data_IF_998125765161
#
_entry.id   IF_998125765161
#
_cell.length_a   1.000
_cell.length_b   1.000
_cell.length_c   1.000
_cell.angle_alpha   90.00
_cell.angle_beta   90.00
_cell.angle_gamma   90.00
#
_symmetry.space_group_name_H-M   'P 1'
#
loop_
_entity.id
_entity.type
_entity.pdbx_description
1 polymer ?
#
# COMPACT_ATOMS: atom_id res chain seq x y z
N UNK A 1 1.78 7.68 0.34
CA UNK A 1 2.10 8.66 1.32
C UNK A 1 1.42 7.81 2.55
N UNK A 2 -0.06 8.54 3.05
CA UNK A 2 -0.96 8.21 3.70
C UNK A 2 -0.84 6.56 4.37
N UNK A 3 -1.05 5.29 3.62
CA UNK A 3 -0.52 4.04 4.24
C UNK A 3 0.51 4.35 4.61
N UNK A 4 1.58 4.58 4.21
CA UNK A 4 3.08 4.56 4.68
C UNK A 4 3.22 5.24 6.23
N UNK A 5 2.52 6.07 6.41
CA UNK A 5 2.93 7.32 7.71
C UNK A 5 1.31 6.22 8.27
N UNK A 6 0.54 5.34 7.98
CA UNK A 6 -0.03 4.97 9.32
C UNK A 6 0.41 3.73 9.63
N UNK A 7 1.39 3.07 8.52
CA UNK A 7 1.98 1.89 9.17
C UNK A 7 3.30 2.14 9.95
N UNK A 8 3.74 3.13 9.67
CA UNK A 8 5.02 3.68 10.16
C UNK A 8 5.06 5.47 10.70
N UNK A 9 5.49 5.60 11.82
CA UNK A 9 5.80 6.92 12.84
C UNK A 9 7.14 7.29 12.00
N UNK A 10 7.70 8.21 12.38
CA UNK A 10 8.93 8.26 12.57
C UNK A 10 10.23 7.61 12.72
N UNK A 11 9.98 7.27 14.01
CA UNK A 11 11.17 6.21 14.73
C UNK A 11 11.01 5.11 14.25
N UNK A 12 9.57 4.48 13.71
CA UNK A 12 10.05 2.95 12.85
C UNK A 12 10.27 3.21 11.77
N UNK A 13 10.29 4.73 10.85
CA UNK A 13 10.78 4.85 9.80
C UNK A 13 12.22 4.34 9.71
N UNK A 14 12.52 5.27 10.67
CA UNK A 14 14.24 5.45 10.70
C UNK A 14 14.98 3.90 10.83
N UNK A 15 14.16 3.66 12.18
CA UNK A 15 14.71 2.04 12.41
C UNK A 15 14.89 1.14 11.51
N UNK A 16 13.84 1.03 10.47
CA UNK A 16 13.53 0.10 9.38
C UNK A 16 14.26 0.66 8.41
N UNK A 17 14.34 1.65 7.88
CA UNK A 17 14.59 2.34 6.70
C UNK A 17 16.05 2.97 6.15
N UNK A 18 15.99 3.69 7.91
CA UNK A 18 17.56 4.70 7.54
C UNK A 18 18.34 3.75 9.03
N UNK A 19 18.48 2.72 9.05
CA UNK A 19 19.57 2.23 10.10
C UNK A 19 20.51 3.06 10.20
N UNK A 20 21.02 3.05 11.26
CA UNK A 20 22.21 4.43 11.85
C UNK A 20 22.18 5.71 11.72
N UNK A 21 21.30 5.96 10.52
CA UNK A 21 21.58 7.52 10.03
C UNK A 21 21.16 8.54 11.09
N UNK A 22 20.33 7.87 11.73
CA UNK A 22 20.03 8.84 13.43
C UNK A 22 20.26 8.04 14.63
N UNK A 23 20.53 8.71 15.65
CA UNK A 23 21.00 8.38 17.33
C UNK A 23 20.17 9.26 17.88
N UNK A 24 18.84 8.31 18.78
CA UNK A 24 18.38 8.74 19.82
C UNK A 24 18.93 9.40 20.78
N UNK A 25 18.70 10.50 21.61
CA UNK A 25 19.58 11.31 22.51
C UNK A 25 18.71 11.00 24.12
N UNK A 26 19.91 11.17 25.01
CA UNK A 26 18.70 11.37 26.53
C UNK A 26 17.53 12.10 26.60
N UNK A 27 17.45 12.92 25.55
CA UNK A 27 16.14 13.64 25.68
C UNK A 27 15.01 13.22 24.66
N UNK A 28 14.30 12.93 25.70
CA UNK A 28 13.22 12.70 24.95
C UNK A 28 12.77 13.52 23.28
N UNK A 29 12.11 12.98 22.33
CA UNK A 29 11.64 13.23 21.01
C UNK A 29 13.00 14.07 20.28
N UNK A 30 14.31 13.58 20.63
CA UNK A 30 15.47 14.12 20.18
C UNK A 30 15.94 12.85 19.57
N UNK A 31 17.04 13.41 18.34
CA UNK A 31 17.99 12.32 17.56
C UNK A 31 18.69 13.80 17.05
N UNK A 32 19.84 12.75 16.86
CA UNK A 32 21.49 12.89 16.53
C UNK A 32 21.34 12.37 15.05
N UNK A 33 21.49 13.04 14.06
CA UNK A 33 22.08 12.86 12.33
C UNK A 33 23.41 12.32 12.85
N UNK A 34 23.84 11.32 12.34
CA UNK A 34 25.24 11.06 12.32
C UNK A 34 26.15 11.76 11.58
N UNK A 35 25.64 12.38 10.45
CA UNK A 35 26.65 13.00 9.66
C UNK A 35 26.82 14.82 9.93
N UNK A 36 25.70 15.28 11.21
CA UNK A 36 26.07 16.10 11.77
C UNK A 36 26.78 16.63 13.01
N UNK A 37 27.00 17.96 12.87
CA UNK A 37 28.16 18.60 13.31
C UNK A 37 27.69 18.39 14.97
N UNK A 38 26.27 18.99 15.61
CA UNK A 38 25.72 18.98 16.87
C UNK A 38 24.49 17.80 17.36
N UNK A 39 24.66 17.37 18.79
CA UNK A 39 24.05 16.87 19.34
C UNK A 39 22.14 17.30 19.47
N UNK A 40 21.34 16.22 19.19
CA UNK A 40 19.75 15.87 19.47
C UNK A 40 18.99 17.46 18.16
N UNK A 41 19.36 17.52 17.11
CA UNK A 41 19.13 18.88 16.31
C UNK A 41 18.14 18.32 15.76
N UNK A 42 17.56 17.31 15.66
CA UNK A 42 16.37 16.38 14.91
C UNK A 42 15.53 16.44 15.94
N UNK A 43 13.90 16.80 15.78
CA UNK A 43 13.37 16.95 16.78
C UNK A 43 12.04 16.79 16.29
N UNK A 44 11.33 15.45 17.07
CA UNK A 44 9.90 14.95 16.72
C UNK A 44 8.99 15.82 17.26
N UNK A 45 7.55 15.66 16.45
CA UNK A 45 6.47 16.31 16.61
C UNK A 45 5.42 15.20 16.56
N UNK A 46 4.13 16.08 17.41
CA UNK A 46 3.07 14.89 16.63
C UNK A 46 3.59 13.11 17.46
N UNK A 47 3.55 13.03 18.63
CA UNK A 47 3.79 12.00 18.91
C UNK A 47 4.81 10.41 17.92
N UNK A 48 5.85 11.65 17.00
CA UNK A 48 6.54 10.69 16.38
C UNK A 48 5.95 10.51 14.42
N UNK A 49 4.84 11.50 14.39
CA UNK A 49 4.26 11.67 13.57
C UNK A 49 5.32 12.42 11.97
N UNK A 50 6.31 13.25 12.93
CA UNK A 50 6.41 14.52 12.24
C UNK A 50 8.24 14.60 12.71
N UNK A 51 8.95 14.99 11.85
CA UNK A 51 10.60 15.41 12.11
C UNK A 51 10.92 16.83 11.53
N UNK A 52 11.44 17.33 12.68
CA UNK A 52 12.18 18.63 12.19
C UNK A 52 13.70 18.88 12.02
N UNK A 53 14.80 18.65 11.53
CA UNK A 53 16.13 18.58 11.58
C UNK A 53 16.57 20.05 11.10
N UNK A 54 17.24 20.30 12.22
CA UNK A 54 18.69 21.88 12.37
C UNK A 54 19.45 21.20 11.76
N UNK A 55 20.15 19.92 11.47
CA UNK A 55 21.33 20.06 11.03
C UNK A 55 21.46 20.10 9.62
N UNK A 56 22.25 21.20 9.04
CA UNK A 56 22.79 21.85 7.47
C UNK A 56 22.97 20.64 6.51
N UNK A 57 23.76 19.51 7.34
CA UNK A 57 23.90 18.75 5.97
C UNK A 57 22.74 17.18 6.26
N UNK A 58 21.79 17.58 6.82
CA UNK A 58 20.95 16.57 6.75
C UNK A 58 19.62 16.71 5.25
N UNK A 59 19.85 16.11 4.53
CA UNK A 59 18.92 15.84 3.52
C UNK A 59 17.38 16.27 3.60
N UNK A 60 16.68 16.31 4.98
CA UNK A 60 15.83 17.13 5.65
C UNK A 60 15.64 18.32 5.98
N UNK A 61 17.11 18.63 6.44
CA UNK A 61 17.48 20.39 6.52
C UNK A 61 16.04 21.58 6.99
N UNK A 62 16.03 21.72 7.74
CA UNK A 62 15.24 23.46 7.48
C UNK A 62 13.79 22.54 7.12
N UNK A 63 13.10 21.18 7.49
CA UNK A 63 11.93 21.27 6.55
C UNK A 63 11.48 20.01 7.31
N UNK A 64 9.89 20.62 7.60
CA UNK A 64 8.99 19.35 8.56
C UNK A 64 8.39 18.55 7.51
N UNK A 65 8.92 16.98 8.14
CA UNK A 65 8.85 15.95 7.05
C UNK A 65 8.03 14.83 8.10
N UNK A 66 7.08 13.96 7.35
CA UNK A 66 6.72 13.07 7.86
C UNK A 66 7.83 11.66 7.34
N UNK A 67 7.16 10.40 7.87
CA UNK A 67 7.89 9.34 8.01
C UNK A 67 8.13 9.25 6.29
N UNK A 68 7.33 8.93 5.24
CA UNK A 68 7.55 9.13 4.05
C UNK A 68 8.58 9.87 3.73
N UNK A 69 8.41 11.06 3.59
CA UNK A 69 9.17 12.47 3.26
C UNK A 69 10.82 11.92 3.48
N UNK A 70 10.49 11.64 4.61
CA UNK A 70 11.71 11.27 5.53
C UNK A 70 12.66 10.11 4.68
N UNK A 71 12.19 9.43 4.67
CA UNK A 71 12.70 7.95 3.48
C UNK A 71 13.37 8.93 2.16
N UNK A 72 12.22 9.36 1.81
CA UNK A 72 11.97 9.18 0.46
C UNK A 72 13.73 10.89 0.16
N UNK A 73 13.96 11.45 1.12
CA UNK A 73 14.85 12.51 0.98
C UNK A 73 16.04 11.98 1.24
N UNK A 74 16.30 10.75 1.94
CA UNK A 74 17.26 10.40 2.44
C UNK A 74 17.97 9.10 1.07
N UNK A 75 16.89 8.37 0.69
CA UNK A 75 17.18 7.07 0.17
C UNK A 75 17.46 7.78 -1.46
N UNK A 76 16.52 8.76 -1.77
CA UNK A 76 16.55 9.24 -3.20
C UNK A 76 16.39 10.51 -3.52
N UNK A 77 16.70 11.32 -2.92
CA UNK A 77 16.63 12.85 -3.03
C UNK A 77 17.78 13.11 -3.71
N UNK A 78 18.83 12.58 -4.10
CA UNK A 78 19.79 12.80 -5.26
C UNK A 78 19.21 12.55 -6.25
N UNK A 79 18.01 11.54 -6.53
CA UNK A 79 17.54 11.66 -7.93
C UNK A 79 16.69 12.96 -9.08
N UNK A 80 16.37 13.98 -7.80
CA UNK A 80 15.22 15.09 -8.00
C UNK A 80 16.94 16.49 -8.56
N UNK A 81 18.01 15.73 -8.31
CA UNK A 81 18.95 17.17 -8.63
C UNK A 81 18.87 17.92 -10.11
N UNK A 82 18.17 17.17 -10.83
CA UNK A 82 18.21 17.42 -12.04
C UNK A 82 16.31 17.78 -12.96
N UNK A 83 15.75 18.34 -11.58
CA UNK A 83 14.43 18.30 -12.02
C UNK A 83 14.06 20.36 -11.88
N UNK A 84 13.42 20.30 -12.15
CA UNK A 84 12.99 21.85 -12.71
C UNK A 84 12.79 22.12 -11.37
N UNK A 85 13.06 23.84 -10.97
CA UNK A 85 12.60 24.23 -10.15
C UNK A 85 10.97 24.36 -9.87
N UNK A 86 10.50 24.34 -8.85
CA UNK A 86 8.99 24.28 -8.77
C UNK A 86 8.05 22.76 -9.11
N UNK A 87 9.17 21.81 -9.49
CA UNK A 87 8.20 20.67 -9.67
C UNK A 87 7.34 20.15 -8.71
N UNK A 88 6.55 19.79 -9.06
CA UNK A 88 5.71 19.29 -7.83
C UNK A 88 6.31 17.98 -7.25
N UNK A 89 5.60 18.21 -5.63
CA UNK A 89 6.90 16.86 -4.85
C UNK A 89 5.81 15.34 -6.08
N UNK A 90 4.85 14.92 -5.88
CA UNK A 90 4.58 14.19 -6.71
C UNK A 90 5.11 13.72 -8.03
N UNK A 91 5.28 14.56 -8.44
CA UNK A 91 5.84 13.92 -10.14
C UNK A 91 7.51 14.37 -10.03
N UNK A 92 8.23 14.36 -8.93
CA UNK A 92 9.40 14.00 -9.15
C UNK A 92 10.06 12.70 -8.94
N UNK A 93 11.25 12.24 -9.21
CA UNK A 93 11.63 10.78 -9.58
C UNK A 93 12.04 9.90 -8.04
N UNK A 94 12.35 11.14 -6.71
CA UNK A 94 12.71 10.56 -5.83
C UNK A 94 11.05 10.07 -5.19
N UNK A 95 10.23 10.83 -5.58
CA UNK A 95 8.27 10.53 -5.05
C UNK A 95 8.12 8.57 -5.80
N UNK A 96 8.41 8.57 -6.89
CA UNK A 96 8.05 7.84 -7.45
C UNK A 96 8.89 6.24 -7.41
N UNK A 97 10.10 6.62 -6.85
CA UNK A 97 11.38 5.71 -6.14
C UNK A 97 10.80 5.43 -4.75
N UNK A 98 10.45 6.44 -4.09
CA UNK A 98 10.14 5.81 -2.94
C UNK A 98 8.24 4.91 -2.78
N UNK A 99 7.39 5.68 -3.66
CA UNK A 99 6.37 4.65 -4.20
C UNK A 99 6.23 3.40 -4.34
N UNK A 100 7.62 2.85 -5.57
CA UNK A 100 7.90 1.51 -5.73
C UNK A 100 8.20 1.01 -4.12
N UNK A 101 8.91 1.41 -3.33
CA UNK A 101 9.46 0.62 -2.17
C UNK A 101 8.15 0.51 -1.25
N UNK A 102 7.69 1.64 -1.05
CA UNK A 102 6.20 1.54 -0.24
C UNK A 102 5.29 0.04 -0.49
N UNK A 103 5.53 0.26 -2.09
CA UNK A 103 4.91 -1.07 -2.51
C UNK A 103 5.71 -2.21 -2.07
N UNK A 104 6.49 -2.10 -2.66
CA UNK A 104 7.75 -3.36 -2.17
C UNK A 104 7.61 -3.83 -0.63
N UNK A 105 7.42 -3.26 0.27
CA UNK A 105 7.25 -3.45 1.83
C UNK A 105 6.16 -4.33 2.22
N UNK A 106 6.09 -5.43 2.83
CA UNK A 106 4.95 -6.17 3.43
C UNK A 106 4.18 -5.62 4.01
N UNK A 107 4.25 -4.84 4.53
CA UNK A 107 3.45 -3.84 5.95
C UNK A 107 2.89 -2.98 5.27
N UNK A 108 2.99 -2.19 4.65
CA UNK A 108 2.06 -1.30 3.80
C UNK A 108 1.34 -1.53 3.44
N UNK A 109 1.22 -2.80 2.09
CA UNK A 109 0.59 -3.07 1.57
C UNK A 109 -0.70 -3.53 2.49
N UNK A 110 -0.33 -4.94 3.29
CA UNK A 110 -1.51 -5.17 4.27
C UNK A 110 -2.09 -4.63 5.31
N UNK A 111 -1.19 -3.13 5.91
CA UNK A 111 -1.98 -2.15 6.09
C UNK A 111 -3.38 -1.58 5.40
N UNK A 112 -2.47 -1.09 4.42
CA UNK A 112 -4.05 -0.57 3.28
C UNK A 112 -4.98 -1.83 2.90
N UNK A 113 -4.69 -2.92 2.88
CA UNK A 113 -6.19 -3.71 2.71
C UNK A 113 -6.91 -3.95 4.14
N UNK A 114 -5.86 -4.14 5.39
CA UNK A 114 -6.92 -4.29 6.17
C UNK A 114 -7.61 -2.96 6.33
N UNK A 115 -7.39 -2.06 6.14
CA UNK A 115 -8.14 -0.86 5.98
C UNK A 115 -9.35 -0.41 5.46
N UNK A 116 -9.01 -1.05 3.68
CA UNK A 116 -10.24 -1.21 2.88
C UNK A 116 -11.27 -2.39 3.28
N UNK A 117 -10.60 -3.36 3.97
CA UNK A 117 -11.69 -4.55 4.45
C UNK A 117 -12.58 -4.02 5.63
N UNK A 118 -11.79 -3.47 6.41
CA UNK A 118 -12.54 -3.26 7.40
C UNK A 118 -13.57 -1.67 6.82
N UNK A 119 -13.17 -0.95 6.27
CA UNK A 119 -14.63 -0.42 5.78
C UNK A 119 -15.34 -0.82 4.87
N UNK A 120 -15.28 -1.68 4.06
CA UNK A 120 -16.10 -3.10 3.34
C UNK A 120 -16.83 -3.06 4.22
N UNK A 121 -16.67 -4.03 5.51
CA UNK A 121 -17.31 -4.87 6.95
C UNK A 121 -18.24 -3.50 7.24
N UNK A 122 -17.71 -2.55 7.44
CA UNK A 122 -18.50 -1.33 7.97
C UNK A 122 -19.40 -0.63 7.49
N UNK A 123 -19.42 -0.75 6.00
CA UNK A 123 -20.47 -0.30 4.95
C UNK A 123 -21.29 -0.91 4.56
N UNK A 124 -21.06 -2.37 4.91
CA UNK A 124 -22.13 -3.52 4.94
C UNK A 124 -22.56 -4.46 6.43
N UNK A 125 -22.60 -3.60 7.53
CA UNK A 125 -23.06 -4.14 8.91
C UNK A 125 -23.99 -4.31 9.00
N UNK A 126 -24.93 -3.26 8.44
CA UNK A 126 -26.27 -3.43 7.99
C UNK A 126 -27.09 -4.22 7.22
N UNK A 127 -26.22 -5.50 6.55
CA UNK A 127 -26.74 -6.71 5.81
C UNK A 127 -26.85 -7.74 6.56
N UNK A 128 -27.91 -8.44 7.18
CA UNK A 128 -28.05 -9.41 7.49
C UNK A 128 -27.36 -10.54 6.60
N UNK A 129 -26.41 -11.11 7.92
CA UNK A 129 -25.54 -12.42 6.73
C UNK A 129 -26.43 -13.40 6.76
N UNK A 130 -26.45 -14.09 5.77
CA UNK A 130 -26.77 -15.34 5.31
C UNK A 130 -26.19 -16.46 6.40
N UNK A 131 -26.95 -16.88 7.24
CA UNK A 131 -26.23 -17.70 8.26
C UNK A 131 -26.19 -19.29 7.57
N UNK A 132 -24.78 -19.34 6.52
CA UNK A 132 -23.71 -20.51 6.81
C UNK A 132 -22.30 -20.31 6.25
N UNK A 133 -21.20 -20.08 7.03
CA UNK A 133 -19.90 -20.06 6.91
C UNK A 133 -19.35 -20.32 8.19
N UNK A 134 -18.96 -21.24 8.19
CA UNK A 134 -18.08 -21.21 10.15
C UNK A 134 -17.16 -20.97 10.34
N UNK A 135 -15.83 -20.85 8.88
CA UNK A 135 -14.47 -19.80 8.93
C UNK A 135 -14.56 -18.80 8.48
N UNK A 136 -13.66 -17.86 9.34
CA UNK A 136 -13.66 -16.27 8.61
C UNK A 136 -12.61 -16.51 7.62
N UNK A 137 -12.99 -16.01 6.28
CA UNK A 137 -12.41 -15.98 5.09
C UNK A 137 -11.12 -15.61 4.72
N UNK A 138 -9.65 -16.36 4.85
CA UNK A 138 -8.73 -16.70 4.65
C UNK A 138 -8.37 -15.54 3.54
N UNK A 139 -7.91 -14.33 4.14
CA UNK A 139 -7.45 -13.60 3.28
C UNK A 139 -6.55 -12.78 2.72
N UNK A 140 -5.42 -14.04 3.27
CA UNK A 140 -3.88 -13.56 2.65
C UNK A 140 -3.08 -13.39 1.49
N UNK A 141 -4.03 -14.35 0.50
CA UNK A 141 -4.55 -14.11 -1.06
C UNK A 141 -4.58 -12.57 -1.30
N UNK A 142 -4.96 -11.77 -0.60
CA UNK A 142 -5.32 -10.36 -1.06
C UNK A 142 -3.76 -9.67 -0.93
N UNK A 143 -2.77 -10.08 -0.17
CA UNK A 143 -1.69 -9.65 0.48
C UNK A 143 -0.83 -9.98 -1.03
N UNK A 144 -1.12 -11.12 -2.04
CA UNK A 144 -0.35 -11.31 -2.86
C UNK A 144 -0.68 -10.62 -4.72
N UNK A 145 -2.03 -9.27 -4.51
CA UNK A 145 -2.39 -8.92 -5.49
C UNK A 145 -1.30 -7.97 -6.40
N UNK A 146 -0.99 -7.69 -7.26
CA UNK A 146 -0.15 -6.78 -8.03
C UNK A 146 -1.27 -5.18 -7.97
N UNK A 147 -0.67 -4.26 -7.65
CA UNK A 147 -1.49 -3.06 -7.19
C UNK A 147 -0.50 -1.68 -8.17
N UNK A 148 -0.78 -1.17 -8.21
CA UNK A 148 -0.68 0.06 -8.84
C UNK A 148 0.02 1.05 -8.16
N UNK A 149 1.39 1.22 -7.96
CA UNK A 149 2.26 1.87 -6.90
C UNK A 149 1.76 3.09 -6.42
N UNK A 150 1.19 4.37 -7.12
CA UNK A 150 0.93 5.06 -6.72
C UNK A 150 -0.72 5.45 -6.72
N UNK A 151 -1.57 4.59 -7.42
CA UNK A 151 -2.78 4.61 -7.04
C UNK A 151 -3.03 3.44 -6.13
N UNK A 152 -2.81 2.82 -5.60
CA UNK A 152 -3.12 1.55 -5.14
C UNK A 152 -4.06 0.79 -5.42
N UNK A 153 -4.69 0.79 -6.77
CA UNK A 153 -5.47 -0.13 -7.42
C UNK A 153 -5.42 -1.42 -8.08
N UNK A 154 -5.41 -2.38 -7.58
CA UNK A 154 -5.50 -3.63 -8.20
C UNK A 154 -5.39 -3.68 -9.76
N UNK A 155 -4.34 -3.91 -10.46
CA UNK A 155 -3.52 -4.15 -11.30
C UNK A 155 -4.71 -5.32 -12.57
N UNK A 156 -5.26 -5.04 -13.28
CA UNK A 156 -5.57 -6.35 -14.51
C UNK A 156 -4.66 -6.99 -15.20
N UNK A 157 -3.95 -8.01 -14.12
CA UNK A 157 -2.95 -8.87 -14.63
C UNK A 157 -3.41 -10.27 -14.73
N UNK A 158 -3.17 -11.12 -15.43
CA UNK A 158 -3.73 -12.69 -15.26
C UNK A 158 -3.26 -13.55 -14.17
N UNK A 159 -2.10 -13.35 -13.67
CA UNK A 159 -2.08 -13.54 -11.71
C UNK A 159 -2.72 -12.90 -10.86
N UNK A 160 -3.29 -12.05 -10.80
CA UNK A 160 -4.55 -10.92 -10.22
C UNK A 160 -5.79 -11.97 -10.57
N UNK A 161 -6.27 -11.97 -11.68
CA UNK A 161 -7.54 -12.58 -12.17
C UNK A 161 -7.30 -13.96 -11.50
N UNK A 162 -6.92 -14.38 -11.96
CA UNK A 162 -6.60 -16.16 -10.78
C UNK A 162 -6.36 -16.27 -9.59
N UNK A 163 -5.57 -15.23 -8.59
CA UNK A 163 -6.17 -15.37 -7.47
C UNK A 163 -7.12 -14.85 -6.99
N UNK A 164 -7.83 -14.03 -7.92
CA UNK A 164 -9.89 -13.91 -7.24
C UNK A 164 -10.01 -14.80 -7.54
N UNK A 165 -10.26 -14.86 -8.69
CA UNK A 165 -10.97 -16.72 -8.86
C UNK A 165 -11.16 -17.94 -8.06
N UNK A 166 -9.76 -17.77 -7.77
CA UNK A 166 -9.38 -19.18 -6.88
C UNK A 166 -10.04 -19.05 -5.29
N UNK A 167 -9.81 -17.81 -4.84
CA UNK A 167 -9.98 -17.45 -3.29
C UNK A 167 -11.33 -16.43 -3.27
N UNK A 168 -11.28 -15.79 -3.55
CA UNK A 168 -12.83 -14.76 -3.52
C UNK A 168 -13.98 -15.74 -3.32
N UNK A 169 -14.69 -15.77 -1.95
CA UNK A 169 -15.70 -16.59 -1.14
C UNK A 169 -16.77 -16.54 -2.46
N UNK A 170 -17.06 -15.28 -3.20
CA UNK A 170 -18.41 -15.50 -4.07
C UNK A 170 -18.17 -16.18 -5.22
N UNK A 171 -16.50 -16.19 -5.97
CA UNK A 171 -16.31 -16.22 -7.42
C UNK A 171 -15.91 -18.01 -7.30
N UNK A 172 -15.33 -18.55 -5.98
CA UNK A 172 -14.86 -19.19 -6.27
C UNK A 172 -15.61 -20.85 -6.09
N UNK A 173 -15.02 -21.56 -7.47
CA UNK A 173 -16.35 -22.62 -7.86
C UNK A 173 -17.25 -22.48 -8.86
N UNK A 174 -17.34 -20.93 -9.46
CA UNK A 174 -18.29 -20.20 -10.41
C UNK A 174 -17.75 -20.52 -11.91
N UNK A 175 -16.21 -20.43 -11.99
CA UNK A 175 -15.91 -20.65 -13.30
C UNK A 175 -14.93 -22.26 -13.30
N UNK A 176 -15.33 -22.31 -15.00
CA UNK A 176 -14.88 -23.31 -15.90
C UNK A 176 -14.12 -23.40 -17.18
N UNK A 177 -13.06 -24.66 -17.52
CA UNK A 177 -12.68 -24.01 -18.57
C UNK A 177 -13.36 -25.36 -19.36
N UNK A 178 -14.31 -24.77 -20.62
CA UNK A 178 -15.21 -26.02 -21.78
C UNK A 178 -13.81 -26.21 -22.86
N UNK A 179 -12.93 -27.39 -22.29
CA UNK A 179 -12.07 -27.84 -23.30
C UNK A 179 -12.65 -27.74 -24.62
N UNK A 180 -13.66 -28.78 -24.82
CA UNK A 180 -14.13 -28.88 -26.08
C UNK A 180 -14.63 -27.72 -26.84
N UNK A 181 -14.79 -26.27 -26.09
CA UNK A 181 -15.35 -25.26 -27.01
C UNK A 181 -14.13 -24.39 -26.99
N UNK A 182 -13.13 -24.51 -26.57
CA UNK A 182 -12.04 -23.59 -26.03
C UNK A 182 -11.71 -22.53 -25.08
N UNK A 183 -12.67 -22.38 -24.51
CA UNK A 183 -13.66 -20.87 -23.98
C UNK A 183 -13.76 -21.33 -22.44
N UNK A 184 -13.83 -20.12 -21.65
CA UNK A 184 -13.89 -20.30 -20.15
C UNK A 184 -15.84 -19.63 -20.07
N UNK A 185 -16.51 -20.65 -19.11
CA UNK A 185 -17.65 -20.32 -18.55
C UNK A 185 -18.14 -20.32 -17.24
N UNK A 186 -19.41 -19.20 -17.23
CA UNK A 186 -19.82 -18.74 -15.70
C UNK A 186 -20.55 -19.94 -15.46
N UNK A 187 -20.75 -20.71 -14.05
CA UNK A 187 -21.38 -21.68 -13.68
C UNK A 187 -22.31 -21.22 -12.77
N UNK A 188 -22.50 -19.83 -12.46
CA UNK A 188 -23.61 -19.55 -11.55
C UNK A 188 -23.88 -17.78 -11.10
N UNK A 189 -24.51 -17.95 -9.87
CA UNK A 189 -24.48 -16.40 -9.97
C UNK A 189 -23.14 -16.01 -9.38
N UNK A 190 -22.77 -15.16 -9.87
CA UNK A 190 -21.56 -13.55 -10.03
C UNK A 190 -22.09 -12.51 -9.49
N UNK A 191 -21.52 -11.76 -8.80
CA UNK A 191 -21.72 -10.10 -8.26
C UNK A 191 -21.97 -9.07 -9.16
N UNK A 192 -21.81 -9.12 -10.42
CA UNK A 192 -22.26 -8.86 -12.06
C UNK A 192 -23.40 -9.18 -12.65
N UNK A 193 -23.57 -10.68 -12.20
CA UNK A 193 -24.66 -11.09 -12.99
C UNK A 193 -25.56 -12.15 -12.47
N UNK A 194 -26.75 -11.51 -11.38
CA UNK A 194 -27.40 -12.55 -10.17
C UNK A 194 -28.80 -13.81 -11.21
N UNK A 195 -28.66 -13.48 -12.59
CA UNK A 195 -29.30 -14.62 -13.17
C UNK A 195 -29.22 -15.93 -12.73
N UNK A 196 -27.42 -16.11 -12.94
CA UNK A 196 -26.71 -17.23 -12.41
C UNK A 196 -27.06 -18.56 -13.27
N UNK A 197 -27.50 -18.09 -14.46
CA UNK A 197 -27.04 -18.94 -15.41
C UNK A 197 -25.74 -19.26 -16.09
N UNK A 198 -25.78 -20.54 -16.48
CA UNK A 198 -24.72 -21.27 -16.94
C UNK A 198 -24.47 -20.32 -18.32
N UNK A 199 -23.53 -19.86 -18.69
CA UNK A 199 -22.97 -19.42 -20.14
C UNK A 199 -21.79 -18.77 -20.18
N UNK A 200 -21.38 -18.75 -21.48
CA UNK A 200 -19.83 -18.45 -21.73
C UNK A 200 -19.04 -17.01 -21.04
N UNK A 201 -17.73 -17.17 -20.98
CA UNK A 201 -17.23 -16.31 -20.76
C UNK A 201 -17.11 -15.06 -21.73
N UNK A 202 -17.43 -13.77 -21.07
CA UNK A 202 -17.56 -12.16 -22.24
C UNK A 202 -17.11 -11.43 -21.75
N UNK A 203 -16.68 -10.32 -22.81
CA UNK A 203 -15.53 -9.56 -22.17
C UNK A 203 -15.98 -8.53 -21.59
N UNK A 204 -17.20 -8.40 -21.17
CA UNK A 204 -18.13 -7.57 -20.21
C UNK A 204 -17.93 -8.18 -18.28
N UNK A 205 -17.66 -9.80 -18.50
CA UNK A 205 -17.15 -10.33 -17.07
C UNK A 205 -15.80 -9.60 -16.43
N UNK A 206 -14.90 -9.63 -17.58
CA UNK A 206 -14.13 -8.79 -17.15
C UNK A 206 -13.69 -7.58 -16.49
N UNK A 207 -14.67 -6.84 -16.93
CA UNK A 207 -15.44 -5.20 -16.19
C UNK A 207 -15.72 -5.70 -14.41
N UNK A 208 -16.36 -6.83 -14.24
CA UNK A 208 -16.95 -7.23 -13.60
C UNK A 208 -16.08 -7.73 -12.45
N UNK A 209 -14.57 -8.05 -12.43
CA UNK A 209 -13.67 -8.34 -11.48
C UNK A 209 -13.04 -7.18 -10.99
N UNK A 210 -13.41 -6.09 -11.65
CA UNK A 210 -12.33 -4.86 -11.26
C UNK A 210 -13.23 -3.92 -10.55
#
# INVERSE_FOLDING_TARGET
VGAFCRTYDVPAAMEKFLPGVYRETDVPDRYTYAEGSTAGGAVLYDDGSFLYSHHATDPCSGVLVNAFDLVRLHKFGAQDDDAQEGTPVNRLPSFDAMCRLAVSDTEVPGKLQAERLAQVQADFADIEKPADSEEPPNNDWLNRLAVHPKTGKVLNTIDNIWLILENDPQLKGRFALNEFAGRGEILGVVPWDPRGKRRAWEDNDNQGLY
#
